data_IF_728416750577
#
_entry.id   IF_728416750577
#
_cell.length_a   1.000
_cell.length_b   1.000
_cell.length_c   1.000
_cell.angle_alpha   90.00
_cell.angle_beta   90.00
_cell.angle_gamma   90.00
#
_symmetry.space_group_name_H-M   'P 1'
#
loop_
_entity.id
_entity.type
_entity.pdbx_description
1 polymer ?
#
# COMPACT_ATOMS: atom_id res chain seq x y z
N UNK A 1 -23.36 -14.40 45.05
CA UNK A 1 -22.85 -13.13 44.02
C UNK A 1 -21.46 -13.63 43.18
N UNK A 2 -21.69 -13.66 41.71
CA UNK A 2 -21.32 -14.40 41.15
C UNK A 2 -20.58 -13.44 40.19
N UNK A 3 -19.20 -13.34 40.36
CA UNK A 3 -18.81 -12.54 39.75
C UNK A 3 -18.30 -12.95 37.95
N UNK A 4 -18.89 -13.29 37.32
CA UNK A 4 -18.25 -13.17 35.40
C UNK A 4 -17.08 -13.19 35.48
N UNK A 5 -16.22 -13.70 35.89
CA UNK A 5 -14.95 -13.96 35.25
C UNK A 5 -15.04 -13.91 34.03
N UNK A 6 -15.16 -13.02 33.01
CA UNK A 6 -14.99 -12.85 31.61
C UNK A 6 -13.35 -13.03 31.44
N UNK A 7 -12.87 -14.33 31.24
CA UNK A 7 -11.84 -14.51 30.58
C UNK A 7 -11.29 -13.85 29.69
N UNK A 8 -10.06 -13.06 29.70
CA UNK A 8 -10.31 -11.68 28.40
C UNK A 8 -9.39 -12.95 27.52
N UNK A 9 -9.72 -13.01 26.50
CA UNK A 9 -8.96 -13.77 25.35
C UNK A 9 -8.03 -13.29 25.17
N UNK A 10 -7.22 -14.19 24.84
CA UNK A 10 -5.41 -13.98 24.11
C UNK A 10 -5.54 -13.44 22.95
N UNK A 11 -4.14 -12.85 22.72
CA UNK A 11 -3.90 -12.52 21.59
C UNK A 11 -4.09 -13.47 20.42
N UNK A 12 -3.63 -14.85 20.96
CA UNK A 12 -3.29 -15.73 19.74
C UNK A 12 -5.36 -16.73 20.00
N UNK A 13 -5.88 -16.68 21.26
CA UNK A 13 -7.49 -17.33 20.79
C UNK A 13 -8.35 -16.20 19.65
N UNK A 14 -7.97 -14.99 20.08
CA UNK A 14 -8.52 -14.38 18.84
C UNK A 14 -8.30 -14.40 17.54
N UNK A 15 -7.41 -14.48 17.48
CA UNK A 15 -6.14 -14.08 16.23
C UNK A 15 -7.02 -15.64 15.37
N UNK A 16 -6.88 -17.24 15.76
CA UNK A 16 -7.37 -17.73 15.63
C UNK A 16 -9.09 -18.34 15.24
N UNK A 17 -9.49 -17.27 16.22
CA UNK A 17 -11.13 -16.83 16.02
C UNK A 17 -11.40 -16.25 14.83
N UNK A 18 -10.22 -15.17 14.82
CA UNK A 18 -10.29 -14.55 13.71
C UNK A 18 -9.91 -15.25 11.77
N UNK A 19 -9.10 -16.21 12.24
CA UNK A 19 -8.66 -17.31 10.89
C UNK A 19 -10.18 -18.38 10.41
N UNK A 20 -10.72 -18.71 11.76
CA UNK A 20 -12.04 -19.32 11.28
C UNK A 20 -12.97 -18.76 10.63
N UNK A 21 -13.11 -17.72 11.41
CA UNK A 21 -14.44 -16.16 10.68
C UNK A 21 -14.16 -16.21 9.06
N UNK A 22 -12.60 -16.15 8.74
CA UNK A 22 -12.36 -15.74 7.19
C UNK A 22 -12.66 -17.21 6.55
N UNK A 23 -12.05 -17.84 7.03
CA UNK A 23 -12.30 -19.67 6.56
C UNK A 23 -14.13 -19.93 6.01
N UNK A 24 -14.84 -19.01 7.04
CA UNK A 24 -16.01 -19.20 7.03
C UNK A 24 -16.88 -18.17 5.82
N UNK A 25 -15.71 -17.40 5.70
CA UNK A 25 -16.56 -15.95 4.66
C UNK A 25 -16.76 -15.77 5.65
N UNK A 26 -16.80 -15.27 6.79
CA UNK A 26 -17.68 -14.54 7.58
C UNK A 26 -16.78 -12.97 7.72
N UNK A 27 -15.94 -12.40 6.97
CA UNK A 27 -15.20 -11.67 6.91
C UNK A 27 -15.47 -10.45 7.68
N UNK A 28 -16.85 -9.68 8.36
CA UNK A 28 -16.68 -8.90 9.27
C UNK A 28 -16.70 -9.21 10.40
N UNK A 29 -16.71 -10.30 10.97
CA UNK A 29 -16.83 -10.87 11.72
C UNK A 29 -14.75 -11.30 12.57
N UNK A 30 -14.10 -11.65 11.19
CA UNK A 30 -12.69 -11.90 11.26
C UNK A 30 -12.16 -10.78 11.73
N UNK A 31 -12.51 -9.59 10.80
CA UNK A 31 -12.35 -7.95 10.83
C UNK A 31 -12.56 -7.79 12.56
N UNK A 32 -13.35 -7.66 12.99
CA UNK A 32 -13.90 -8.07 14.50
C UNK A 32 -12.60 -8.27 15.37
N UNK A 33 -12.70 -9.33 15.23
CA UNK A 33 -11.80 -10.11 15.85
C UNK A 33 -10.35 -10.13 16.38
N UNK A 34 -9.68 -9.35 14.66
CA UNK A 34 -8.45 -8.84 14.15
C UNK A 34 -8.31 -7.37 14.73
N UNK A 35 -9.50 -6.22 14.63
CA UNK A 35 -9.64 -5.22 15.41
C UNK A 35 -9.21 -5.38 17.00
N UNK A 36 -9.81 -6.55 17.89
CA UNK A 36 -9.57 -6.26 19.12
C UNK A 36 -8.18 -6.30 19.58
N UNK A 37 -7.35 -7.69 18.92
CA UNK A 37 -5.96 -7.78 19.12
C UNK A 37 -5.27 -6.48 18.72
N UNK A 38 -5.21 -5.80 17.36
CA UNK A 38 -5.35 -4.06 17.45
C UNK A 38 -4.61 -3.23 18.68
N UNK A 39 -6.44 -3.39 18.81
CA UNK A 39 -6.63 -2.52 20.63
C UNK A 39 -6.04 -3.05 21.37
N UNK A 40 -6.05 -3.90 21.74
CA UNK A 40 -5.58 -4.59 23.18
C UNK A 40 -4.30 -5.50 23.54
N UNK A 41 -3.78 -5.31 22.45
CA UNK A 41 -2.33 -5.99 22.24
C UNK A 41 -0.98 -5.53 21.50
N UNK A 42 -1.42 -4.47 21.00
CA UNK A 42 -0.44 -3.67 19.91
C UNK A 42 1.17 -4.08 20.01
N UNK A 43 1.68 -4.52 21.23
CA UNK A 43 2.55 -4.87 21.83
C UNK A 43 3.03 -5.84 21.24
N UNK A 44 2.48 -6.79 21.13
CA UNK A 44 2.55 -8.20 20.64
C UNK A 44 2.40 -8.72 19.13
N UNK A 45 3.19 -9.96 19.47
CA UNK A 45 3.73 -10.58 17.84
C UNK A 45 2.29 -10.12 17.15
N UNK A 46 1.05 -11.04 16.86
CA UNK A 46 -0.07 -11.05 16.80
C UNK A 46 -0.75 -9.71 16.30
N UNK A 47 -0.15 -8.73 16.73
CA UNK A 47 -1.22 -7.60 16.25
C UNK A 47 -0.50 -7.25 14.66
N UNK A 48 0.73 -7.04 14.64
CA UNK A 48 1.11 -7.00 13.40
C UNK A 48 0.36 -7.59 12.11
N UNK A 49 0.07 -9.03 12.29
CA UNK A 49 -0.39 -9.81 11.63
C UNK A 49 -1.74 -9.52 11.42
N UNK A 50 -2.03 -9.58 12.41
CA UNK A 50 -3.68 -9.06 12.83
C UNK A 50 -4.19 -7.94 11.94
N UNK A 51 -3.51 -6.89 12.03
CA UNK A 51 -3.47 -5.47 10.94
C UNK A 51 -3.32 -5.64 9.97
N UNK A 52 -2.63 -6.89 9.40
CA UNK A 52 -2.32 -7.38 8.32
C UNK A 52 -3.11 -7.89 7.78
N UNK A 53 -4.15 -8.87 8.16
CA UNK A 53 -5.16 -9.69 8.26
C UNK A 53 -6.51 -8.97 7.60
N UNK A 54 -6.46 -7.96 8.59
CA UNK A 54 -7.47 -7.02 8.12
C UNK A 54 -7.22 -6.00 6.72
N UNK A 55 -6.04 -5.79 6.15
CA UNK A 55 -6.14 -4.95 4.83
C UNK A 55 -6.27 -6.16 3.71
N UNK A 56 -5.75 -7.40 4.20
CA UNK A 56 -6.03 -8.40 2.85
C UNK A 56 -7.25 -8.49 3.02
N UNK A 57 -8.53 -8.50 3.74
CA UNK A 57 -9.84 -9.04 3.73
C UNK A 57 -10.07 -7.75 3.17
N UNK A 58 -10.12 -6.63 3.63
CA UNK A 58 -10.52 -5.43 2.50
C UNK A 58 -10.33 -5.41 1.25
N UNK A 59 -8.93 -5.66 0.94
CA UNK A 59 -8.41 -5.74 -0.69
C UNK A 59 -9.31 -6.77 -1.40
N UNK A 60 -8.59 -7.81 -0.70
CA UNK A 60 -9.41 -9.15 -1.80
C UNK A 60 -10.68 -9.28 -1.70
N UNK A 61 -11.31 -9.87 -0.78
CA UNK A 61 -12.61 -10.63 -0.25
C UNK A 61 -14.00 -9.52 -0.19
N UNK A 62 -13.66 -7.90 0.73
CA UNK A 62 -15.03 -7.22 0.79
C UNK A 62 -14.70 -5.88 -0.44
N UNK A 63 -13.83 -6.25 -1.33
CA UNK A 63 -12.99 -5.17 -2.37
C UNK A 63 -13.25 -4.03 -1.98
N UNK A 64 -13.58 -3.32 -0.78
CA UNK A 64 -13.57 -1.93 -0.19
C UNK A 64 -12.13 -1.24 -0.31
N UNK A 65 -11.44 -0.90 -1.25
CA UNK A 65 -10.50 -0.16 -1.56
C UNK A 65 -10.00 0.91 -0.88
N UNK A 66 -11.06 1.85 -0.22
CA UNK A 66 -11.03 2.83 0.90
C UNK A 66 -10.35 2.60 1.98
N UNK A 67 -10.75 1.30 2.23
CA UNK A 67 -10.55 0.92 4.22
C UNK A 67 -9.53 -0.04 3.20
N UNK A 68 -9.09 -0.62 2.45
CA UNK A 68 -7.66 -1.40 2.23
C UNK A 68 -6.75 -0.42 2.51
N UNK A 69 -6.90 0.50 1.25
CA UNK A 69 -5.56 2.15 1.85
C UNK A 69 -5.32 2.19 3.17
N UNK A 70 -6.55 2.26 3.81
CA UNK A 70 -6.47 2.54 5.29
C UNK A 70 -5.90 2.02 5.85
N UNK A 71 -6.12 0.51 5.97
CA UNK A 71 -6.02 -0.64 7.00
C UNK A 71 -3.99 -1.15 6.38
N UNK A 72 -3.66 -0.78 5.25
CA UNK A 72 -2.49 -1.08 4.91
C UNK A 72 -1.65 0.29 5.58
N UNK A 73 -2.23 1.29 5.22
CA UNK A 73 -1.47 2.87 6.00
C UNK A 73 -1.48 2.64 7.13
N UNK A 74 -2.25 1.93 8.31
CA UNK A 74 -2.27 1.43 9.53
C UNK A 74 -1.06 0.47 10.10
N UNK A 75 -1.11 -0.67 9.14
CA UNK A 75 0.35 -1.43 9.52
C UNK A 75 1.18 -0.76 9.69
N UNK A 76 1.48 0.06 8.42
CA UNK A 76 2.96 0.86 8.58
C UNK A 76 3.03 1.88 9.87
N UNK A 77 1.80 2.40 10.58
CA UNK A 77 2.19 3.58 11.18
C UNK A 77 2.34 3.26 12.59
N UNK A 78 1.57 2.20 13.21
CA UNK A 78 1.31 1.19 13.80
C UNK A 78 2.95 -0.10 14.36
N UNK A 79 3.63 -0.34 12.89
CA UNK A 79 4.19 -1.18 13.42
C UNK A 79 5.62 -0.42 12.20
N UNK A 80 5.99 0.51 12.14
CA UNK A 80 6.79 1.17 11.63
C UNK A 80 8.34 0.23 11.18
N UNK A 81 8.76 -0.32 12.56
CA UNK A 81 9.79 -1.15 12.48
C UNK A 81 10.08 -1.92 11.58
N UNK A 82 8.88 -2.72 11.34
CA UNK A 82 8.30 -4.44 10.74
C UNK A 82 9.11 -4.01 9.47
N UNK A 83 9.42 -5.07 9.49
CA UNK A 83 10.22 -5.45 8.11
C UNK A 83 9.22 -5.42 6.69
N UNK A 84 8.01 -5.74 6.70
CA UNK A 84 6.96 -5.59 6.18
C UNK A 84 7.00 -3.73 5.74
N UNK A 85 6.80 -2.67 6.93
CA UNK A 85 6.24 -1.47 7.32
C UNK A 85 6.29 -0.92 5.85
N UNK A 86 7.70 -0.92 5.13
CA UNK A 86 7.43 -0.33 4.10
C UNK A 86 6.63 -0.64 2.98
N UNK A 87 7.07 -2.05 2.60
CA UNK A 87 5.37 -2.51 1.76
C UNK A 87 4.16 -2.24 1.94
N UNK A 88 3.89 -2.18 2.94
CA UNK A 88 2.39 -2.16 3.51
C UNK A 88 2.18 -0.05 3.18
N UNK A 89 3.16 0.35 3.27
CA UNK A 89 2.98 2.12 3.17
C UNK A 89 2.72 2.15 1.41
N UNK A 90 3.98 0.97 0.45
CA UNK A 90 3.61 1.68 -0.84
C UNK A 90 2.14 1.11 -0.76
N UNK A 91 1.80 -0.46 -0.72
CA UNK A 91 0.53 -0.96 -0.81
C UNK A 91 -0.84 -0.18 -0.66
N UNK A 92 -0.56 1.26 0.13
CA UNK A 92 -1.39 2.09 0.75
C UNK A 92 -1.53 3.20 -0.40
N UNK A 93 -0.31 3.85 -1.16
CA UNK A 93 -0.02 4.72 -2.54
C UNK A 93 -0.75 4.04 -3.57
N UNK A 94 -0.72 2.98 -3.82
CA UNK A 94 -1.00 1.84 -4.67
C UNK A 94 -2.43 1.73 -4.79
N UNK A 95 -3.10 1.55 -3.67
CA UNK A 95 -4.85 1.76 -4.38
C UNK A 95 -4.92 3.00 -4.17
N UNK A 96 -4.47 4.11 -3.32
CA UNK A 96 -4.57 5.33 -4.24
C UNK A 96 -4.73 5.64 -5.12
N UNK A 97 -3.92 5.79 -5.68
CA UNK A 97 -3.67 5.66 -7.20
C UNK A 97 -4.49 5.37 -8.13
N UNK A 98 -4.44 4.07 -8.13
CA UNK A 98 -4.65 2.97 -9.25
C UNK A 98 -6.33 2.92 -8.99
N UNK A 99 -7.01 2.31 -7.53
CA UNK A 99 -7.96 2.00 -7.42
C UNK A 99 -9.08 3.24 -7.04
N UNK A 100 -8.66 4.38 -6.04
CA UNK A 100 -9.21 5.16 -5.61
C UNK A 100 -9.18 6.86 -6.89
N UNK A 101 -7.91 6.42 -7.33
CA UNK A 101 -7.60 7.90 -8.27
C UNK A 101 -7.51 9.01 -7.48
N UNK A 102 -7.16 8.86 -5.98
CA UNK A 102 -6.85 10.19 -4.90
C UNK A 102 -5.16 10.19 -4.86
N UNK A 103 -5.25 11.51 -6.05
CA UNK A 103 -3.35 11.29 -6.72
C UNK A 103 -2.82 12.03 -5.53
N UNK A 104 -3.57 13.06 -4.96
CA UNK A 104 -2.68 14.00 -3.93
C UNK A 104 -2.21 13.15 -2.72
N UNK A 105 -2.75 12.03 -2.25
CA UNK A 105 -2.95 11.01 -1.03
C UNK A 105 -1.44 10.09 -1.90
N UNK A 106 -1.67 9.74 -2.58
CA UNK A 106 -0.99 8.68 -3.25
C UNK A 106 0.51 9.33 -3.35
N UNK A 107 0.33 10.11 -4.27
CA UNK A 107 1.46 11.26 -4.09
C UNK A 107 2.21 11.60 -2.72
N UNK A 108 0.81 11.98 -1.75
CA UNK A 108 2.00 12.12 -0.36
C UNK A 108 2.82 10.66 0.29
N UNK A 109 2.29 9.65 -0.13
CA UNK A 109 2.58 8.44 0.03
C UNK A 109 3.68 7.80 -0.48
N UNK A 110 4.01 8.42 -1.89
CA UNK A 110 5.06 7.89 -2.44
C UNK A 110 6.20 8.68 -2.08
N UNK A 111 6.26 10.13 -1.95
CA UNK A 111 7.03 10.51 -1.33
C UNK A 111 7.55 10.09 -0.10
N UNK A 112 6.80 10.24 1.05
CA UNK A 112 7.07 9.38 2.36
C UNK A 112 8.25 8.33 2.13
N UNK A 113 7.37 7.20 1.13
CA UNK A 113 8.04 6.24 0.93
C UNK A 113 9.57 6.30 0.68
N UNK A 114 9.76 7.16 -0.58
CA UNK A 114 10.96 7.52 -1.19
C UNK A 114 12.17 8.23 -0.03
N UNK A 115 11.56 9.09 0.74
CA UNK A 115 12.15 10.01 1.88
C UNK A 115 12.82 8.67 2.68
N UNK A 116 11.79 8.09 3.16
CA UNK A 116 12.17 6.91 4.32
C UNK A 116 12.99 5.46 4.08
N UNK A 117 12.68 5.28 2.74
CA UNK A 117 12.81 3.70 2.07
C UNK A 117 13.86 3.98 0.22
N UNK A 118 14.71 5.11 0.42
CA UNK A 118 15.40 4.90 -0.40
C UNK A 118 16.21 3.89 -0.94
N UNK A 119 16.87 3.19 -0.52
CA UNK A 119 17.37 1.82 -1.11
C UNK A 119 16.46 0.86 -1.24
N UNK A 120 14.98 0.50 -0.51
CA UNK A 120 14.13 -0.43 -0.33
C UNK A 120 14.30 -0.73 -1.70
N UNK A 121 13.58 -2.40 -2.10
CA UNK A 121 13.51 -2.93 -3.83
C UNK A 121 12.52 -2.09 -4.24
N UNK A 122 11.02 -1.68 -3.43
CA UNK A 122 10.12 -1.10 -3.78
C UNK A 122 10.27 0.62 -4.65
N UNK A 123 11.78 1.57 -3.95
CA UNK A 123 11.75 2.40 -3.93
C UNK A 123 11.40 3.18 -5.95
N UNK A 124 11.96 1.72 -6.60
CA UNK A 124 12.07 2.47 -8.63
C UNK A 124 10.80 2.26 -8.51
N UNK A 125 10.11 1.47 -7.83
CA UNK A 125 8.36 1.09 -8.13
C UNK A 125 8.06 2.73 -8.17
N UNK A 126 8.31 3.40 -6.80
CA UNK A 126 7.10 4.26 -6.17
C UNK A 126 8.21 5.46 -6.75
N UNK A 127 8.88 5.65 -7.05
CA UNK A 127 9.54 6.66 -8.12
C UNK A 127 8.70 6.62 -9.25
N UNK A 128 8.55 4.98 -10.09
CA UNK A 128 8.11 5.44 -11.48
C UNK A 128 6.44 5.85 -10.98
N UNK A 129 5.56 5.63 -9.83
CA UNK A 129 4.31 5.89 -9.43
C UNK A 129 4.07 7.23 -9.28
N UNK A 130 5.43 7.78 -8.65
CA UNK A 130 5.13 9.22 -8.33
C UNK A 130 5.44 10.25 -9.69
N UNK A 131 6.21 10.03 -10.53
CA UNK A 131 6.21 10.41 -11.82
C UNK A 131 5.53 10.59 -12.78
N UNK A 132 4.65 9.16 -13.19
CA UNK A 132 3.72 8.83 -13.70
C UNK A 132 1.97 9.63 -13.52
N UNK A 133 2.16 10.18 -11.74
CA UNK A 133 0.89 10.67 -11.30
C UNK A 133 0.87 12.13 -11.28
N UNK A 134 2.02 13.02 -11.51
CA UNK A 134 1.94 14.27 -12.30
C UNK A 134 1.93 14.75 -13.83
N UNK A 135 1.71 13.56 -14.59
CA UNK A 135 1.49 13.66 -15.86
C UNK A 135 0.39 12.98 -16.55
N UNK A 136 -0.55 14.40 -16.97
CA UNK A 136 -1.50 14.52 -18.12
C UNK A 136 -1.12 13.06 -18.63
N UNK A 137 -2.02 11.97 -19.06
CA UNK A 137 -1.99 10.90 -19.96
C UNK A 137 -1.78 11.80 -21.26
N UNK A 138 -1.69 12.62 -21.69
CA UNK A 138 -1.23 13.17 -22.88
C UNK A 138 -0.08 13.02 -23.22
N UNK A 139 0.66 13.42 -22.00
CA UNK A 139 2.18 14.07 -22.15
C UNK A 139 3.17 13.01 -22.52
N UNK A 140 2.37 11.82 -22.06
CA UNK A 140 3.09 10.64 -22.43
C UNK A 140 3.93 10.38 -24.16
N UNK A 141 2.61 10.16 -24.49
CA UNK A 141 2.66 10.62 -26.35
C UNK A 141 3.98 11.45 -26.56
N UNK A 142 4.07 13.02 -26.27
CA UNK A 142 4.68 13.89 -26.51
C UNK A 142 6.37 13.44 -26.46
N UNK A 143 6.78 12.46 -24.90
CA UNK A 143 7.81 12.40 -24.54
C UNK A 143 8.49 11.43 -25.70
N UNK A 144 7.93 10.34 -26.14
CA UNK A 144 8.39 9.18 -26.65
C UNK A 144 8.78 9.60 -28.20
N UNK A 145 7.50 10.44 -28.96
CA UNK A 145 7.93 10.71 -30.05
C UNK A 145 8.98 12.17 -30.18
N UNK A 146 9.44 12.79 -28.91
CA UNK A 146 10.35 14.02 -28.99
C UNK A 146 11.31 13.34 -29.00
N UNK A 147 11.80 12.22 -28.55
CA UNK A 147 13.14 11.61 -28.65
C UNK A 147 13.26 10.30 -29.83
N UNK A 148 12.04 10.28 -30.63
CA UNK A 148 12.25 9.50 -31.90
C UNK A 148 12.27 10.42 -33.02
N UNK A 149 12.21 12.13 -33.01
CA UNK A 149 12.52 12.77 -33.91
C UNK A 149 13.70 13.18 -33.90
N UNK A 150 14.50 13.26 -32.71
CA UNK A 150 15.71 13.96 -32.58
C UNK A 150 16.94 13.09 -33.42
N UNK A 151 16.28 11.81 -33.15
CA UNK A 151 17.46 10.74 -33.94
C UNK A 151 17.08 10.82 -36.22
N UNK A 152 16.39 11.45 -36.28
CA UNK A 152 15.96 11.68 -37.68
C UNK A 152 15.97 13.31 -38.27
N UNK A 153 16.88 13.78 -37.61
CA UNK A 153 17.18 15.28 -38.13
C UNK A 153 18.35 16.01 -37.91
N UNK A 154 19.79 14.80 -37.43
CA UNK A 154 20.97 14.80 -37.59
C UNK A 154 21.02 14.61 -39.13
N UNK A 155 20.83 15.64 -39.76
CA UNK A 155 21.11 15.96 -41.51
C UNK A 155 22.90 16.72 -41.37
N UNK A 156 23.88 15.88 -42.09
CA UNK A 156 24.72 16.20 -42.17
C UNK A 156 24.99 17.35 -43.72
N UNK A 157 24.39 18.44 -43.58
CA UNK A 157 24.81 19.71 -44.07
C UNK A 157 25.96 19.94 -44.87
N UNK A 158 26.09 19.66 -46.17
CA UNK A 158 26.99 20.23 -47.20
C UNK A 158 28.46 20.77 -46.99
N UNK A 159 28.99 20.26 -47.72
CA UNK A 159 30.79 20.35 -48.29
C UNK A 159 30.44 20.70 -49.56
N UNK A 160 30.23 21.38 -50.73
CA UNK A 160 30.17 22.23 -52.02
C UNK A 160 31.53 22.73 -51.82
N UNK A 161 32.97 22.15 -52.44
CA UNK A 161 33.64 22.97 -53.14
C UNK A 161 34.51 24.14 -52.90
N UNK A 162 35.43 24.38 -53.36
CA UNK A 162 35.88 24.82 -54.85
C UNK A 162 36.27 23.26 -56.01
#
# INVERSE_FOLDING_TARGET
MLIPSCSRQSAEDLYNEGIAQEEQKNFHLAIEKYKEIVKDFTREAYAESAQYRIALIYNNDLRDMGKAAQAYRKCYDLFPMSKQAPTMLFLSGFILNNELHELDSAKTVYETFLDKYPDHELAASAKFELETLSKDPNQYIKTQVASADELKTGNPKKATKP
#
